data_IF_395098262702
#
_entry.id   IF_395098262702
#
_cell.length_a   1.000
_cell.length_b   1.000
_cell.length_c   1.000
_cell.angle_alpha   90.00
_cell.angle_beta   90.00
_cell.angle_gamma   90.00
#
_symmetry.space_group_name_H-M   'P 1'
#
loop_
_entity.id
_entity.type
_entity.pdbx_description
1 polymer ?
#
# COMPACT_ATOMS: atom_id res chain seq x y z
N UNK A 1 21.85 -6.68 7.00
CA UNK A 1 21.20 -7.98 6.50
C UNK A 1 19.80 -8.07 5.82
N UNK A 2 19.29 -8.24 5.14
CA UNK A 2 18.14 -7.98 4.62
C UNK A 2 16.88 -8.63 5.20
N UNK A 3 15.68 -8.03 4.69
CA UNK A 3 14.34 -8.31 5.96
C UNK A 3 14.77 -9.94 5.14
N UNK A 4 14.51 -10.17 3.71
CA UNK A 4 14.20 -11.60 4.01
C UNK A 4 14.96 -12.71 4.41
N UNK A 5 16.25 -12.46 4.66
CA UNK A 5 17.43 -13.44 5.47
C UNK A 5 17.40 -13.33 6.88
N UNK A 6 16.22 -12.51 7.44
CA UNK A 6 15.66 -12.71 8.90
C UNK A 6 15.40 -14.14 9.56
N UNK A 7 15.65 -14.42 10.39
CA UNK A 7 14.95 -15.50 10.85
C UNK A 7 13.70 -15.66 11.13
N UNK A 8 13.19 -13.84 12.00
CA UNK A 8 11.54 -13.50 12.46
C UNK A 8 11.37 -12.98 11.02
N UNK A 9 11.79 -12.59 10.31
CA UNK A 9 11.10 -12.51 8.98
C UNK A 9 9.97 -14.18 8.51
N UNK A 10 11.30 -15.29 8.70
CA UNK A 10 11.05 -16.67 7.85
C UNK A 10 9.96 -17.44 8.96
N UNK A 11 9.68 -16.62 10.25
CA UNK A 11 9.07 -17.06 10.94
C UNK A 11 7.23 -16.55 10.73
N UNK A 12 7.34 -15.36 10.57
CA UNK A 12 6.16 -14.24 10.52
C UNK A 12 5.79 -15.13 8.68
N UNK A 13 6.40 -14.95 7.75
CA UNK A 13 6.16 -15.87 6.45
C UNK A 13 5.46 -17.11 6.75
N UNK A 14 6.21 -17.54 7.06
CA UNK A 14 5.74 -19.17 7.84
C UNK A 14 4.29 -19.37 8.06
N UNK A 15 3.66 -18.24 9.23
CA UNK A 15 3.01 -18.39 10.13
C UNK A 15 1.46 -17.63 8.92
N UNK A 16 2.05 -16.81 8.02
CA UNK A 16 1.47 -16.15 6.96
C UNK A 16 0.77 -16.62 5.97
N UNK A 17 2.13 -17.77 5.37
CA UNK A 17 1.40 -18.68 4.39
C UNK A 17 0.90 -20.11 4.59
N UNK A 18 0.74 -20.30 6.13
CA UNK A 18 -0.54 -21.61 6.34
C UNK A 18 -1.97 -20.47 6.46
N UNK A 19 -1.90 -19.57 6.46
CA UNK A 19 -3.22 -18.69 6.71
C UNK A 19 -3.70 -18.35 5.47
N UNK A 20 -2.92 -18.06 4.39
CA UNK A 20 -3.13 -17.34 2.73
C UNK A 20 -3.67 -18.91 2.30
N UNK A 21 -2.62 -20.05 3.21
CA UNK A 21 -3.62 -21.90 1.79
C UNK A 21 -4.65 -21.58 2.76
N UNK A 22 -5.11 -21.62 3.78
CA UNK A 22 -6.50 -21.63 4.70
C UNK A 22 -7.35 -20.66 3.61
N UNK A 23 -7.16 -19.28 3.23
CA UNK A 23 -8.06 -18.46 2.99
C UNK A 23 -7.17 -17.82 1.60
N UNK A 24 -8.13 -18.11 0.27
CA UNK A 24 -8.06 -18.25 -0.54
C UNK A 24 -8.19 -16.74 -1.16
N UNK A 25 -7.19 -16.16 -1.81
CA UNK A 25 -7.16 -14.51 -1.61
C UNK A 25 -6.89 -13.74 -0.71
N UNK A 26 -6.32 -14.42 0.40
CA UNK A 26 -5.52 -13.46 1.56
C UNK A 26 -4.25 -13.16 1.19
N UNK A 27 -3.66 -11.53 0.91
CA UNK A 27 -2.46 -10.97 0.95
C UNK A 27 -1.87 -10.64 1.80
N UNK A 28 -0.91 -10.96 2.37
CA UNK A 28 -0.46 -10.59 3.68
C UNK A 28 1.20 -9.16 3.28
N UNK A 29 1.57 -8.63 3.75
CA UNK A 29 2.79 -7.67 3.46
C UNK A 29 3.29 -7.75 5.06
N UNK A 30 4.47 -8.46 5.67
CA UNK A 30 5.57 -7.98 6.25
C UNK A 30 6.29 -6.37 6.12
N UNK A 31 6.67 -5.82 7.00
CA UNK A 31 7.13 -4.19 6.99
C UNK A 31 8.37 -4.61 8.34
N UNK A 32 9.85 -4.47 8.32
CA UNK A 32 10.57 -3.61 9.12
C UNK A 32 11.56 -2.60 9.11
N UNK A 33 12.06 -1.71 10.25
CA UNK A 33 12.54 -0.25 10.16
C UNK A 33 14.10 -0.98 10.31
N UNK A 34 14.67 0.01 9.70
CA UNK A 34 16.69 -0.14 10.16
C UNK A 34 17.82 -1.30 10.10
N UNK A 35 16.75 -1.91 10.05
CA UNK A 35 17.41 -3.88 10.26
C UNK A 35 17.05 -4.03 11.59
N UNK A 36 15.94 -3.54 12.31
CA UNK A 36 15.58 -4.41 13.49
C UNK A 36 14.20 -5.02 13.50
N UNK A 37 14.39 -6.12 13.71
CA UNK A 37 13.91 -7.17 13.55
C UNK A 37 12.48 -6.54 15.05
N UNK A 38 12.49 -6.09 16.22
CA UNK A 38 11.84 -5.86 16.88
C UNK A 38 11.07 -4.64 16.51
N UNK A 39 11.27 -4.20 15.07
CA UNK A 39 9.76 -3.19 14.80
C UNK A 39 8.72 -4.35 13.96
N UNK A 40 9.54 -5.41 13.66
CA UNK A 40 8.41 -5.86 12.45
C UNK A 40 7.26 -6.52 12.73
N UNK A 41 6.00 -5.64 11.80
CA UNK A 41 5.24 -5.34 11.61
C UNK A 41 4.39 -6.85 10.30
N UNK A 42 3.10 -7.38 10.61
CA UNK A 42 2.10 -7.75 9.60
C UNK A 42 0.99 -7.49 9.31
N UNK A 43 0.52 -6.96 7.81
CA UNK A 43 -0.37 -6.67 7.68
C UNK A 43 -1.53 -7.51 6.68
N UNK A 44 -2.75 -7.65 6.53
CA UNK A 44 -3.15 -8.91 6.25
C UNK A 44 -4.39 -8.54 5.29
N UNK A 45 -4.86 -9.22 4.37
CA UNK A 45 -6.26 -8.50 3.73
C UNK A 45 -6.42 -9.96 2.81
N UNK A 46 -7.84 -9.90 2.64
CA UNK A 46 -8.87 -10.54 1.73
C UNK A 46 -9.17 -9.61 0.31
N UNK A 47 -8.92 -8.29 0.35
CA UNK A 47 -9.63 -7.30 -0.31
C UNK A 47 -8.92 -7.60 -1.51
N UNK A 48 -7.84 -8.43 -2.45
CA UNK A 48 -7.26 -8.43 -3.27
C UNK A 48 -8.06 -9.11 -3.55
N UNK A 49 -9.10 -8.21 -5.05
CA UNK A 49 -10.51 -9.37 -5.95
C UNK A 49 -9.60 -9.66 -7.41
N UNK A 50 -9.76 -10.92 -7.39
CA UNK A 50 -8.94 -11.76 -9.21
C UNK A 50 -9.52 -10.58 -10.50
N UNK A 51 -10.60 -10.04 -10.28
CA UNK A 51 -11.92 -9.49 -10.99
C UNK A 51 -11.98 -7.92 -11.12
N UNK A 52 -11.59 -7.15 -12.23
CA UNK A 52 -11.61 -5.57 -12.21
C UNK A 52 -13.15 -5.27 -11.49
N UNK A 53 -12.96 -4.68 -10.81
CA UNK A 53 -14.20 -4.14 -9.64
C UNK A 53 -14.88 -3.09 -10.87
N UNK A 54 -16.52 -4.04 -11.09
CA UNK A 54 -17.40 -3.48 -11.63
C UNK A 54 -18.21 -3.02 -9.93
N UNK A 55 -18.06 -1.44 -9.89
CA UNK A 55 -18.03 -0.73 -8.85
C UNK A 55 -19.39 -1.59 -7.53
N UNK A 56 -18.79 -2.18 -6.59
CA UNK A 56 -19.59 -3.24 -5.75
C UNK A 56 -18.82 -3.29 -4.33
N UNK A 57 -19.32 -2.46 -3.82
CA UNK A 57 -19.35 -2.90 -1.61
C UNK A 57 -18.93 -4.05 -1.79
N UNK A 58 -17.27 -3.95 -1.26
CA UNK A 58 -16.30 -5.30 -0.86
C UNK A 58 -16.54 -5.48 0.62
N UNK A 59 -16.72 -6.31 1.17
CA UNK A 59 -17.14 -6.32 2.79
C UNK A 59 -15.47 -6.53 3.76
N UNK A 60 -15.54 -5.77 4.79
CA UNK A 60 -14.13 -5.43 5.22
C UNK A 60 -14.81 -6.84 6.17
N UNK A 61 -13.38 -7.66 6.93
CA UNK A 61 -13.37 -8.79 7.98
C UNK A 61 -13.20 -7.79 9.13
N UNK A 62 -14.25 -7.94 10.52
CA UNK A 62 -14.46 -7.14 11.00
C UNK A 62 -13.12 -6.38 12.32
N UNK A 63 -12.86 -4.88 11.97
CA UNK A 63 -12.75 -4.56 13.21
C UNK A 63 -13.20 -3.41 13.48
N UNK A 64 -13.94 -3.87 14.41
CA UNK A 64 -15.41 -3.05 15.05
C UNK A 64 -14.90 -1.47 14.99
N UNK A 65 -15.91 -0.84 14.21
CA UNK A 65 -15.66 0.82 14.56
C UNK A 65 -17.30 1.01 14.22
N UNK A 66 -18.12 1.98 14.06
CA UNK A 66 -19.24 1.82 14.23
C UNK A 66 -19.36 3.56 12.90
N UNK A 67 -20.59 3.34 11.69
CA UNK A 67 -20.46 4.27 11.39
C UNK A 67 -20.59 4.46 9.57
N UNK A 68 -21.58 4.75 9.19
CA UNK A 68 -22.46 4.48 7.91
C UNK A 68 -21.77 6.05 7.61
N UNK A 69 -21.59 6.43 5.99
CA UNK A 69 -21.28 6.92 4.78
C UNK A 69 -21.32 8.55 5.29
N UNK A 70 -20.21 9.13 4.34
CA UNK A 70 -20.69 9.81 3.05
C UNK A 70 -19.50 9.82 2.00
N UNK A 71 -19.22 9.65 0.61
CA UNK A 71 -18.88 9.56 -0.24
C UNK A 71 -19.10 11.50 -0.95
N UNK A 72 -17.27 11.91 -0.87
CA UNK A 72 -17.61 13.30 -1.48
C UNK A 72 -17.18 13.33 -3.02
N UNK A 73 -17.66 13.91 -3.98
CA UNK A 73 -17.10 14.64 -4.91
C UNK A 73 -16.13 15.49 -4.66
N UNK A 74 -15.10 15.16 -5.68
CA UNK A 74 -13.86 16.30 -5.57
C UNK A 74 -13.78 17.30 -6.79
N UNK A 75 -13.89 18.60 -6.22
CA UNK A 75 -14.21 19.60 -7.51
C UNK A 75 -12.54 19.60 -7.97
N UNK A 76 -12.63 20.48 -9.37
CA UNK A 76 -11.34 20.68 -9.69
C UNK A 76 -10.36 21.48 -8.96
N UNK A 77 -11.28 22.58 -7.94
CA UNK A 77 -10.37 23.25 -6.96
C UNK A 77 -9.72 22.49 -6.11
N UNK A 78 -9.84 21.13 -5.59
CA UNK A 78 -9.42 20.87 -4.27
C UNK A 78 -7.73 20.21 -5.14
N UNK A 79 -7.36 20.40 -6.29
CA UNK A 79 -6.41 19.70 -6.82
C UNK A 79 -5.42 21.20 -6.82
N UNK A 80 -5.52 22.07 -5.80
CA UNK A 80 -4.17 22.97 -5.62
C UNK A 80 -4.47 23.43 -4.62
N UNK A 81 -4.00 22.47 -3.67
CA UNK A 81 -3.84 22.81 -2.21
C UNK A 81 -2.57 21.80 -1.84
N UNK A 82 -2.22 21.40 -2.57
CA UNK A 82 -1.01 20.48 -1.67
C UNK A 82 -0.01 20.81 -3.00
N UNK A 83 1.47 19.91 -2.95
CA UNK A 83 2.03 19.85 -3.52
C UNK A 83 1.84 18.65 -4.94
N UNK A 84 1.48 19.04 -5.78
CA UNK A 84 1.47 18.33 -7.14
C UNK A 84 2.30 18.17 -7.65
N UNK A 85 2.76 16.75 -7.12
CA UNK A 85 4.21 16.08 -8.28
C UNK A 85 3.86 16.48 -9.39
N UNK A 86 4.82 17.69 -10.46
CA UNK A 86 4.67 17.91 -11.57
C UNK A 86 5.52 16.31 -12.09
N UNK A 87 4.34 15.98 -13.22
CA UNK A 87 4.31 14.93 -13.97
C UNK A 87 2.88 13.86 -13.53
N UNK A 88 2.38 14.45 -12.52
CA UNK A 88 1.11 13.32 -12.85
C UNK A 88 0.23 13.84 -13.78
N UNK A 89 -0.22 13.47 -14.92
CA UNK A 89 -1.09 13.94 -15.98
C UNK A 89 -2.59 14.51 -15.14
N UNK A 90 -2.59 15.83 -15.87
CA UNK A 90 -4.23 16.04 -15.08
C UNK A 90 -5.54 15.30 -16.22
N UNK A 91 -5.85 13.71 -15.21
CA UNK A 91 -7.00 12.94 -14.69
C UNK A 91 -8.20 13.70 -15.38
N UNK A 92 -8.94 13.96 -17.09
CA UNK A 92 -10.00 14.32 -17.12
C UNK A 92 -10.96 14.28 -16.31
N UNK A 93 -12.09 14.47 -15.41
CA UNK A 93 -12.81 13.70 -15.01
C UNK A 93 -12.99 14.02 -13.64
N UNK A 94 -14.45 13.77 -12.47
CA UNK A 94 -14.65 13.80 -11.65
C UNK A 94 -14.45 12.31 -10.66
N UNK A 95 -13.24 12.56 -10.19
CA UNK A 95 -12.70 11.25 -9.10
C UNK A 95 -13.67 11.45 -7.92
N UNK A 96 -13.83 10.15 -7.80
CA UNK A 96 -14.62 9.51 -6.86
C UNK A 96 -13.27 9.87 -5.73
N UNK A 97 -13.16 10.53 -4.48
CA UNK A 97 -12.56 10.32 -3.27
C UNK A 97 -12.98 9.82 -2.12
N UNK A 98 -12.63 8.98 -1.15
CA UNK A 98 -12.97 8.83 -0.06
C UNK A 98 -12.01 9.26 0.84
N UNK A 99 -13.31 9.89 1.78
CA UNK A 99 -12.56 11.67 3.02
C UNK A 99 -12.22 10.42 3.73
N UNK A 100 -12.77 9.02 4.27
CA UNK A 100 -12.79 8.54 5.13
C UNK A 100 -11.57 8.15 5.58
N UNK A 101 -10.53 8.69 6.65
CA UNK A 101 -9.32 7.40 7.16
C UNK A 101 -9.42 6.39 7.07
N UNK A 102 -10.61 5.07 7.28
CA UNK A 102 -11.25 4.00 7.47
C UNK A 102 -11.92 3.62 6.15
N UNK A 103 -11.92 3.76 5.13
CA UNK A 103 -12.55 3.56 4.12
C UNK A 103 -11.59 3.84 2.27
N UNK A 104 -11.75 2.82 1.91
CA UNK A 104 -10.36 2.94 0.50
C UNK A 104 -8.69 2.37 1.44
N UNK A 105 -8.87 0.89 1.69
CA UNK A 105 -7.82 0.39 2.62
C UNK A 105 -8.08 -1.16 2.72
N UNK A 106 -8.60 -1.50 1.47
CA UNK A 106 -8.86 -3.30 1.81
C UNK A 106 -7.48 -4.16 1.70
N UNK A 107 -6.56 -3.25 0.99
CA UNK A 107 -5.31 -3.92 0.47
C UNK A 107 -3.64 -3.96 1.77
N UNK A 108 -3.13 -4.70 1.72
CA UNK A 108 -2.17 -4.40 2.47
C UNK A 108 -1.42 -3.86 2.81
N UNK A 109 -1.10 -3.09 1.82
CA UNK A 109 -0.06 -1.70 1.93
C UNK A 109 -0.64 -0.86 2.05
N UNK A 110 -2.39 -0.66 1.74
CA UNK A 110 -2.98 0.45 2.36
C UNK A 110 -3.16 0.38 3.95
N UNK A 111 -3.03 -0.97 4.70
CA UNK A 111 -3.00 -1.04 5.94
C UNK A 111 -1.88 -0.68 6.45
N UNK A 112 -0.57 -0.92 5.92
CA UNK A 112 0.60 -0.48 6.29
C UNK A 112 0.78 1.32 6.02
N UNK A 113 0.66 1.67 5.14
CA UNK A 113 0.62 3.30 4.75
C UNK A 113 -0.57 3.75 5.88
N UNK A 114 -1.45 3.48 6.25
CA UNK A 114 -2.00 4.13 7.38
C UNK A 114 -2.02 4.10 8.91
N UNK A 115 -1.00 3.05 9.08
CA UNK A 115 -0.25 2.64 10.11
C UNK A 115 0.94 3.27 10.35
N UNK A 116 1.49 3.66 8.89
CA UNK A 116 3.06 4.22 9.19
C UNK A 116 3.23 5.36 9.84
N UNK A 117 2.70 6.60 10.11
CA UNK A 117 2.63 8.13 11.07
C UNK A 117 2.83 7.26 12.15
N UNK A 118 1.52 6.07 12.84
CA UNK A 118 1.82 5.61 14.61
C UNK A 118 3.28 4.90 14.62
N UNK A 119 3.90 3.41 13.97
CA UNK A 119 4.93 3.38 13.90
C UNK A 119 6.12 4.32 13.48
N UNK A 120 6.20 5.40 13.22
CA UNK A 120 7.03 6.64 13.55
C UNK A 120 7.00 6.44 14.93
N UNK A 121 6.03 7.21 15.13
CA UNK A 121 5.43 8.10 16.85
C UNK A 121 5.72 6.43 17.69
N UNK A 122 5.93 4.95 17.65
CA UNK A 122 6.04 4.21 18.07
C UNK A 122 7.27 3.51 18.48
N UNK A 123 8.59 3.21 17.10
CA UNK A 123 9.83 3.01 16.84
C UNK A 123 10.24 4.00 16.92
N UNK A 124 10.25 5.26 16.24
CA UNK A 124 10.60 6.53 15.92
C UNK A 124 10.74 7.05 14.40
N UNK A 125 11.72 7.67 14.05
CA UNK A 125 11.67 8.20 12.24
C UNK A 125 12.62 7.42 11.99
N UNK A 126 12.45 6.43 10.47
CA UNK A 126 13.17 4.94 9.92
C UNK A 126 13.63 6.17 9.49
N UNK A 127 15.26 5.33 9.14
CA UNK A 127 16.46 5.91 8.67
C UNK A 127 16.45 4.68 6.98
N UNK A 128 15.26 3.50 7.08
CA UNK A 128 15.14 2.66 6.30
C UNK A 128 14.23 2.08 6.72
N UNK A 129 13.55 1.75 5.68
CA UNK A 129 12.12 0.55 5.82
C UNK A 129 11.83 -0.28 4.40
N UNK A 130 12.17 -1.76 5.22
CA UNK A 130 11.94 -3.24 4.39
C UNK A 130 10.83 -3.75 4.42
N UNK A 131 10.00 -3.74 3.18
CA UNK A 131 8.94 -4.01 2.78
C UNK A 131 8.65 -5.67 2.24
N UNK A 132 8.28 -7.05 2.40
CA UNK A 132 7.95 -7.77 1.81
C UNK A 132 6.49 -7.84 1.47
N UNK A 133 6.00 -8.45 0.82
CA UNK A 133 3.92 -8.44 -0.13
C UNK A 133 4.02 -9.73 -0.86
N UNK A 134 3.33 -10.68 -0.39
CA UNK A 134 3.08 -11.91 -1.08
C UNK A 134 2.48 -11.99 -2.61
N UNK A 135 1.83 -10.63 -2.96
CA UNK A 135 1.53 -10.46 -4.31
C UNK A 135 2.10 -8.62 -4.43
N UNK A 136 2.28 -8.93 -5.79
CA UNK A 136 2.64 -7.24 -6.24
C UNK A 136 1.76 -6.52 -6.11
N UNK A 137 2.17 -5.01 -5.68
CA UNK A 137 0.86 -4.22 -5.46
C UNK A 137 0.17 -4.18 -6.84
N UNK A 138 -1.10 -3.43 -6.34
CA UNK A 138 -2.37 -2.98 -7.69
C UNK A 138 -1.65 -2.19 -8.32
N UNK A 139 -1.78 -2.01 -9.91
CA UNK A 139 -1.99 -0.98 -10.13
C UNK A 139 -2.90 0.40 -9.96
N UNK A 140 -4.07 -0.06 -9.94
CA UNK A 140 -5.42 0.33 -10.27
C UNK A 140 -6.42 0.35 -9.32
N UNK A 141 -6.48 -0.90 -8.93
CA UNK A 141 -7.67 -1.59 -8.58
C UNK A 141 -8.17 -0.99 -6.95
N UNK A 142 -7.08 -0.36 -6.51
CA UNK A 142 -7.33 0.35 -4.79
C UNK A 142 -7.70 1.78 -5.18
N UNK A 143 -9.10 2.33 -4.29
CA UNK A 143 -9.54 3.60 -5.06
C UNK A 143 -8.16 4.75 -4.34
N UNK A 144 -8.64 6.03 -4.86
CA UNK A 144 -7.93 6.96 -4.62
C UNK A 144 -8.16 7.37 -2.74
N UNK A 145 -7.48 7.89 -2.18
CA UNK A 145 -7.63 7.63 -0.73
C UNK A 145 -6.64 8.96 -0.25
N UNK A 146 -7.04 10.02 0.79
CA UNK A 146 -6.51 10.89 1.42
C UNK A 146 -5.50 10.79 2.49
N UNK A 147 -3.98 10.78 2.68
CA UNK A 147 -3.92 10.47 3.70
C UNK A 147 -3.41 11.56 4.70
N UNK A 148 -3.83 11.96 5.72
CA UNK A 148 -3.55 13.02 6.37
C UNK A 148 -2.31 12.94 6.65
N UNK A 149 -1.25 14.15 6.90
CA UNK A 149 0.24 14.20 6.96
C UNK A 149 0.50 15.63 7.97
N UNK A 150 1.35 15.81 8.45
CA UNK A 150 1.83 16.68 9.61
C UNK A 150 2.00 18.28 8.84
N UNK A 151 2.26 18.23 6.79
CA UNK A 151 2.36 19.15 6.07
C UNK A 151 0.87 19.02 5.78
N UNK A 152 -0.50 19.20 6.09
CA UNK A 152 -1.81 18.68 5.40
C UNK A 152 -2.48 17.75 4.96
N UNK A 153 -3.19 17.76 3.79
CA UNK A 153 -3.82 16.40 3.51
C UNK A 153 -3.07 15.73 2.14
N UNK A 154 -2.58 15.02 2.25
CA UNK A 154 -2.04 14.33 0.90
C UNK A 154 -3.00 13.15 0.29
N UNK A 155 -3.22 13.56 -1.05
CA UNK A 155 -3.96 13.07 -1.89
C UNK A 155 -3.05 11.80 -2.63
N UNK A 156 -3.42 10.43 -1.72
CA UNK A 156 -2.98 9.16 -2.67
C UNK A 156 -3.98 8.70 -3.81
N UNK A 157 -3.11 8.20 -5.03
CA UNK A 157 -3.99 8.00 -6.17
C UNK A 157 -4.25 6.39 -6.25
N UNK A 158 -5.18 6.05 -6.95
CA UNK A 158 -5.48 4.44 -7.36
C UNK A 158 -4.43 3.48 -7.64
N UNK A 159 -4.55 2.40 -7.24
CA UNK A 159 -3.59 1.38 -6.84
C UNK A 159 -2.45 1.53 -5.73
N UNK A 160 -2.28 0.70 -5.21
CA UNK A 160 -1.04 0.33 -3.93
C UNK A 160 0.34 0.53 -4.25
N UNK A 161 0.42 0.47 -5.91
CA UNK A 161 1.85 0.80 -6.36
C UNK A 161 1.96 2.54 -6.23
N UNK A 162 0.87 3.09 -6.71
CA UNK A 162 1.21 4.44 -7.01
C UNK A 162 1.03 5.23 -6.10
N UNK A 163 0.55 4.54 -4.72
CA UNK A 163 0.05 4.76 -2.87
C UNK A 163 1.33 5.03 -3.09
N UNK A 164 2.24 3.90 -2.62
CA UNK A 164 3.49 3.58 -2.24
C UNK A 164 4.65 4.96 -3.25
N UNK A 165 4.35 5.08 -4.23
CA UNK A 165 5.23 5.94 -5.06
C UNK A 165 4.83 7.69 -4.29
N UNK A 166 3.51 7.65 -4.18
CA UNK A 166 3.51 9.36 -3.71
C UNK A 166 4.13 9.11 -2.32
N UNK A 167 3.80 8.44 -1.60
CA UNK A 167 4.33 8.08 0.20
C UNK A 167 5.71 8.49 0.27
N UNK A 168 6.18 7.42 -1.03
CA UNK A 168 8.24 7.32 -1.01
C UNK A 168 8.42 8.44 -1.80
N UNK A 169 8.30 9.29 -2.37
CA UNK A 169 8.19 10.79 -2.66
C UNK A 169 8.27 11.68 -1.59
N UNK A 170 7.57 11.76 -0.71
CA UNK A 170 7.32 13.09 0.00
C UNK A 170 8.05 12.33 1.32
N UNK A 171 8.27 11.17 1.19
CA UNK A 171 9.38 10.88 2.95
C UNK A 171 10.79 10.54 2.11
N UNK A 172 11.72 12.00 2.25
CA UNK A 172 12.96 12.45 1.87
C UNK A 172 13.81 11.33 3.09
N UNK A 173 14.72 11.22 2.59
CA UNK A 173 15.84 10.74 3.33
C UNK A 173 15.62 9.15 4.23
N UNK A 174 14.33 8.40 3.93
CA UNK A 174 14.52 7.13 3.83
C UNK A 174 14.93 6.47 2.49
N UNK A 175 15.26 4.84 3.08
CA UNK A 175 15.90 4.12 1.83
C UNK A 175 14.65 2.78 2.40
N UNK A 176 13.93 2.76 1.11
CA UNK A 176 12.52 2.28 0.74
C UNK A 176 12.99 0.45 0.28
N UNK A 177 12.83 -0.45 0.57
CA UNK A 177 13.38 -1.67 -0.23
C UNK A 177 11.92 -2.59 0.03
N UNK A 178 11.32 -3.27 -1.28
CA UNK A 178 10.36 -3.60 -1.65
C UNK A 178 10.61 -4.80 -2.40
N UNK A 179 10.19 -5.99 -1.95
CA UNK A 179 10.26 -7.71 -2.58
C UNK A 179 8.56 -7.72 -2.15
N UNK A 180 8.19 -8.74 -3.36
CA UNK A 180 7.17 -9.16 -3.86
C UNK A 180 7.20 -11.00 -4.09
N UNK A 181 6.13 -11.60 -4.00
CA UNK A 181 6.06 -12.87 -4.58
C UNK A 181 5.64 -13.30 -5.31
N UNK A 182 4.14 -13.10 -5.72
CA UNK A 182 3.56 -13.43 -6.43
C UNK A 182 2.74 -12.52 -7.47
N UNK A 183 3.16 -12.48 -8.82
CA UNK A 183 2.27 -11.62 -9.73
C UNK A 183 0.45 -11.85 -9.73
N UNK A 184 0.24 -11.20 -10.14
CA UNK A 184 -1.42 -11.73 -11.19
C UNK A 184 -1.14 -12.62 -11.70
N UNK A 185 -2.44 -13.11 -11.99
CA UNK A 185 -1.96 -14.35 -13.87
C UNK A 185 -2.42 -14.06 -14.36
N UNK A 186 -3.55 -12.95 -14.53
CA UNK A 186 -3.75 -12.09 -15.63
C UNK A 186 -2.30 -11.33 -16.23
N UNK A 187 -2.17 -11.83 -17.55
CA UNK A 187 -0.43 -11.25 -17.82
C UNK A 187 -1.00 -9.20 -17.97
N UNK A 188 -2.14 -8.87 -18.75
CA UNK A 188 -2.37 -7.55 -18.49
C UNK A 188 -2.14 -6.87 -17.38
N UNK A 189 -3.32 -7.43 -15.94
CA UNK A 189 -2.93 -6.70 -14.74
C UNK A 189 -1.67 -6.87 -14.55
N UNK A 190 -0.54 -8.45 -14.43
CA UNK A 190 1.03 -8.49 -14.31
C UNK A 190 1.54 -6.73 -14.84
N UNK A 191 1.41 -6.90 -16.03
CA UNK A 191 2.29 -5.97 -16.71
C UNK A 191 1.85 -4.72 -16.33
N UNK A 192 0.58 -4.42 -15.97
CA UNK A 192 0.30 -2.94 -15.76
C UNK A 192 0.69 -2.55 -13.75
N UNK A 193 0.85 -3.78 -13.28
CA UNK A 193 1.46 -3.42 -11.99
C UNK A 193 2.96 -3.27 -11.68
N UNK A 194 3.67 -4.10 -12.88
CA UNK A 194 5.30 -3.79 -12.68
C UNK A 194 5.32 -2.41 -13.52
N UNK A 195 4.72 -2.11 -14.37
CA UNK A 195 4.45 -1.26 -15.05
C UNK A 195 4.39 0.80 -13.78
N UNK A 196 3.62 -0.01 -13.01
CA UNK A 196 3.51 1.11 -11.53
C UNK A 196 4.89 0.85 -11.32
N UNK A 197 5.42 -0.31 -10.63
CA UNK A 197 6.21 0.06 -9.79
C UNK A 197 7.65 0.31 -10.17
N UNK A 198 7.99 0.19 -11.83
CA UNK A 198 8.08 0.97 -12.39
C UNK A 198 8.86 2.48 -11.62
N UNK A 199 7.90 3.00 -11.78
CA UNK A 199 8.02 4.13 -11.37
C UNK A 199 8.73 5.06 -9.80
N UNK A 200 8.83 3.81 -9.39
CA UNK A 200 9.95 3.67 -8.37
C UNK A 200 11.31 3.73 -8.59
N UNK A 201 11.81 3.11 -9.68
CA UNK A 201 13.20 3.15 -10.26
C UNK A 201 13.73 4.20 -9.73
N UNK A 202 14.92 4.39 -8.80
CA UNK A 202 15.63 5.53 -8.39
C UNK A 202 15.35 6.12 -7.14
N UNK A 203 14.16 5.85 -6.51
CA UNK A 203 13.72 6.19 -5.33
C UNK A 203 13.48 4.96 -4.33
N UNK A 204 13.41 3.50 -4.70
CA UNK A 204 13.44 2.55 -3.88
C UNK A 204 14.29 1.44 -4.97
N UNK A 205 14.50 0.15 -3.93
CA UNK A 205 14.73 -0.80 -4.21
C UNK A 205 13.69 -1.86 -4.83
N UNK A 206 13.53 -2.14 -5.51
CA UNK A 206 12.11 -3.13 -5.71
C UNK A 206 12.97 -4.35 -6.20
N UNK A 207 12.59 -5.39 -5.84
CA UNK A 207 12.85 -6.92 -6.26
C UNK A 207 11.57 -7.72 -6.56
N UNK A 208 11.57 -8.96 -7.43
CA UNK A 208 10.73 -10.24 -7.18
C UNK A 208 11.42 -10.95 -5.97
N UNK A 209 10.96 -11.78 -5.45
CA UNK A 209 11.12 -12.51 -4.33
C UNK A 209 11.11 -14.06 -4.53
N UNK A 210 12.15 -14.98 -5.11
CA UNK A 210 11.75 -16.24 -5.16
C UNK A 210 12.09 -16.84 -3.78
N UNK A 211 11.13 -17.03 -3.05
CA UNK A 211 11.39 -18.43 -1.70
C UNK A 211 11.85 -19.47 -2.45
#
# INVERSE_FOLDING_TARGET
MTLVESSEFIRHKRSLDVLARQSPGYVYLISRFDDDDGTICTFGSMGYRDNPIKTGIGGVALVTLAGMKQQRRIQPADRLRGPFIQGSQPVLGTLRVIENPQQGGGHAEELFLRKLPQMFDEYGAASKIDIFISKIPCASASSNWILPTANGDLLLPAGCANKLAAVIRSSEGITWRIWWEHGYPNQATHTACIGALSQLRGLAIVQQYFG
#
